data_IF_621998851685
#
_entry.id   IF_621998851685
#
_cell.length_a   1.000
_cell.length_b   1.000
_cell.length_c   1.000
_cell.angle_alpha   90.00
_cell.angle_beta   90.00
_cell.angle_gamma   90.00
#
_symmetry.space_group_name_H-M   'P 1'
#
loop_
_entity.id
_entity.type
_entity.pdbx_description
1 polymer ?
#
# COMPACT_ATOMS: atom_id res chain seq x y z
N UNK A 1 -3.71 -15.78 -14.55
CA UNK A 1 -3.44 -15.68 -13.11
C UNK A 1 -2.51 -14.96 -13.03
N UNK A 2 -1.55 -14.57 -12.26
CA UNK A 2 -0.12 -14.14 -11.76
C UNK A 2 0.51 -15.14 -10.80
N UNK A 3 1.44 -16.15 -11.15
CA UNK A 3 2.06 -16.66 -9.76
C UNK A 3 2.96 -16.32 -9.13
N UNK A 4 3.09 -16.25 -7.79
CA UNK A 4 3.81 -15.92 -6.99
C UNK A 4 4.43 -16.78 -5.87
N UNK A 5 5.58 -17.02 -5.96
CA UNK A 5 6.81 -18.17 -5.40
C UNK A 5 7.10 -16.72 -4.23
N UNK A 6 6.51 -17.52 -2.75
CA UNK A 6 7.48 -17.11 -1.45
C UNK A 6 8.20 -18.29 -1.17
N UNK A 7 9.53 -17.78 -1.03
CA UNK A 7 10.31 -18.99 -0.29
C UNK A 7 10.15 -18.56 1.57
N UNK A 8 10.08 -19.65 2.59
CA UNK A 8 9.29 -19.50 4.12
C UNK A 8 10.70 -19.87 4.42
N UNK A 9 11.90 -20.72 4.12
CA UNK A 9 12.85 -21.15 4.48
C UNK A 9 13.65 -20.12 5.39
N UNK A 10 14.56 -19.74 5.91
CA UNK A 10 15.84 -19.56 6.99
C UNK A 10 16.38 -18.85 5.38
N UNK A 11 16.58 -17.32 6.04
CA UNK A 11 17.42 -15.72 4.89
C UNK A 11 18.14 -17.02 4.28
N UNK A 12 19.38 -17.38 5.26
CA UNK A 12 20.70 -18.35 5.01
C UNK A 12 20.62 -19.46 3.95
N UNK A 13 19.78 -19.93 4.40
CA UNK A 13 19.27 -21.36 3.18
C UNK A 13 18.91 -20.45 1.57
N UNK A 14 17.93 -18.92 1.80
CA UNK A 14 17.17 -18.95 0.53
C UNK A 14 18.67 -18.51 0.07
N UNK A 15 19.39 -17.35 0.48
CA UNK A 15 20.66 -17.21 0.31
C UNK A 15 21.94 -18.17 -0.75
N UNK A 16 21.87 -19.38 -0.39
CA UNK A 16 22.79 -20.51 -0.89
C UNK A 16 21.98 -21.13 -1.99
N UNK A 17 20.41 -20.66 -2.31
CA UNK A 17 19.62 -21.15 -3.49
C UNK A 17 18.41 -20.93 -3.41
N UNK A 18 17.82 -20.54 -3.80
CA UNK A 18 15.90 -20.32 -4.31
C UNK A 18 15.26 -20.56 -5.48
N UNK A 19 14.28 -20.44 -5.59
CA UNK A 19 13.44 -20.85 -7.06
C UNK A 19 13.76 -19.59 -7.74
N UNK A 20 13.69 -19.58 -9.01
CA UNK A 20 14.00 -18.15 -9.62
C UNK A 20 12.46 -17.25 -9.77
N UNK A 21 12.65 -16.29 -8.83
CA UNK A 21 11.65 -15.27 -8.67
C UNK A 21 11.19 -15.22 -7.62
N UNK A 22 12.01 -15.80 -6.28
CA UNK A 22 10.83 -16.48 -5.34
C UNK A 22 10.90 -15.42 -4.11
N UNK A 23 9.98 -15.10 -3.97
CA UNK A 23 10.27 -13.78 -2.64
C UNK A 23 10.62 -14.66 -1.26
N UNK A 24 11.90 -14.10 -0.10
CA UNK A 24 11.57 -14.30 0.48
C UNK A 24 11.26 -14.47 1.72
N UNK A 25 10.28 -14.90 2.88
CA UNK A 25 9.07 -14.39 3.39
C UNK A 25 9.89 -15.72 5.11
N UNK A 26 10.95 -15.40 6.08
CA UNK A 26 10.67 -16.32 6.54
C UNK A 26 10.09 -17.07 7.57
N UNK A 27 9.97 -18.45 7.96
CA UNK A 27 8.31 -18.50 8.73
C UNK A 27 8.57 -18.31 9.74
N UNK A 28 9.94 -17.99 10.96
CA UNK A 28 9.52 -17.61 11.97
C UNK A 28 9.26 -15.78 11.82
N UNK A 29 9.78 -14.83 11.02
CA UNK A 29 8.98 -13.74 10.80
C UNK A 29 8.03 -13.25 9.99
N UNK A 30 7.00 -14.12 9.30
CA UNK A 30 6.16 -14.20 8.56
C UNK A 30 5.47 -13.17 8.68
N UNK A 31 4.77 -13.23 10.23
CA UNK A 31 3.73 -12.54 11.08
C UNK A 31 3.88 -11.42 11.19
N UNK A 32 5.53 -10.92 11.36
CA UNK A 32 5.81 -9.18 11.07
C UNK A 32 5.87 -8.63 9.37
N UNK A 33 6.17 -10.19 8.30
CA UNK A 33 6.99 -9.56 7.33
C UNK A 33 5.43 -9.65 6.24
N UNK A 34 4.68 -10.08 6.93
CA UNK A 34 2.87 -10.79 5.98
C UNK A 34 2.65 -9.46 5.31
N UNK A 35 2.91 -7.93 5.77
CA UNK A 35 2.23 -6.60 5.09
C UNK A 35 3.13 -6.56 3.27
N UNK A 36 4.16 -7.28 3.69
CA UNK A 36 4.75 -7.37 2.17
C UNK A 36 4.49 -8.74 0.92
N UNK A 37 3.48 -9.77 1.86
CA UNK A 37 2.71 -10.57 0.74
C UNK A 37 1.85 -9.90 -0.28
N UNK A 38 1.56 -10.55 -1.38
CA UNK A 38 1.02 -10.68 -2.68
C UNK A 38 -0.35 -9.95 -2.54
N UNK A 39 -0.83 -9.17 -3.62
CA UNK A 39 -2.38 -9.10 -3.67
C UNK A 39 -3.12 -10.59 -3.45
N UNK A 40 -3.99 -10.80 -3.22
CA UNK A 40 -5.17 -11.92 -2.93
C UNK A 40 -5.76 -12.72 -4.66
N UNK A 41 -5.73 -11.92 -5.45
CA UNK A 41 -5.61 -12.49 -6.99
C UNK A 41 -4.28 -12.82 -7.50
N UNK A 42 -3.60 -13.51 -7.16
CA UNK A 42 -2.66 -13.93 -7.35
C UNK A 42 -2.43 -15.87 -7.01
N UNK A 43 -2.13 -16.64 -7.66
CA UNK A 43 -1.71 -17.93 -7.37
C UNK A 43 -0.27 -17.90 -6.63
N UNK A 44 -0.69 -18.14 -5.24
CA UNK A 44 0.58 -17.88 -4.07
C UNK A 44 1.09 -19.47 -4.12
N UNK A 45 2.32 -19.40 -4.40
CA UNK A 45 3.65 -20.82 -3.49
C UNK A 45 4.45 -21.00 -2.82
N UNK A 46 4.04 -21.25 -1.91
CA UNK A 46 4.90 -21.03 -0.42
C UNK A 46 5.69 -22.42 -0.24
N UNK A 47 6.95 -22.26 -0.29
CA UNK A 47 8.37 -22.90 -0.35
C UNK A 47 8.50 -23.31 1.12
N UNK A 48 8.70 -24.20 1.50
CA UNK A 48 9.27 -24.56 2.87
C UNK A 48 10.57 -26.04 2.94
N UNK A 49 11.58 -25.67 4.10
CA UNK A 49 12.22 -27.00 3.87
C UNK A 49 11.39 -28.41 4.66
N UNK A 50 12.21 -28.87 5.79
CA UNK A 50 11.92 -29.84 6.23
C UNK A 50 11.81 -29.89 7.67
N UNK A 51 12.28 -28.55 8.32
CA UNK A 51 12.04 -28.24 9.33
C UNK A 51 10.40 -27.49 9.85
N UNK A 52 9.78 -26.86 8.50
CA UNK A 52 8.47 -26.10 8.83
C UNK A 52 7.85 -26.87 8.55
N UNK A 53 6.32 -27.00 9.35
CA UNK A 53 4.88 -27.84 9.37
C UNK A 53 4.30 -27.36 8.38
N UNK A 54 3.80 -27.89 7.21
CA UNK A 54 3.17 -27.87 6.09
C UNK A 54 1.74 -27.88 6.24
N UNK A 55 1.45 -27.96 7.27
CA UNK A 55 -0.38 -27.58 7.02
C UNK A 55 -0.34 -26.51 8.43
N UNK A 56 0.33 -25.86 9.12
CA UNK A 56 0.46 -24.96 9.72
C UNK A 56 0.67 -23.87 9.02
N UNK A 57 1.42 -23.81 7.89
CA UNK A 57 1.46 -22.59 6.97
C UNK A 57 0.48 -22.55 5.85
N UNK A 58 0.29 -23.89 5.49
CA UNK A 58 -1.38 -23.86 4.94
C UNK A 58 -2.64 -23.09 5.37
N UNK A 59 -2.68 -23.50 6.86
CA UNK A 59 -3.70 -23.22 7.84
C UNK A 59 -3.59 -21.26 7.93
N UNK A 60 -2.13 -21.18 8.36
CA UNK A 60 -2.14 -19.77 8.42
C UNK A 60 -2.05 -19.01 7.36
N UNK A 61 -1.95 -19.61 5.67
CA UNK A 61 -1.90 -18.65 4.78
C UNK A 61 -3.50 -18.54 3.91
N UNK A 62 -3.90 -19.48 4.20
CA UNK A 62 -5.60 -19.99 3.74
C UNK A 62 -6.48 -18.07 4.43
N UNK A 63 -6.19 -17.75 5.39
CA UNK A 63 -6.50 -16.43 5.88
C UNK A 63 -6.60 -15.06 5.38
N UNK A 64 -5.53 -15.52 4.16
CA UNK A 64 -5.19 -14.04 3.24
C UNK A 64 -6.30 -14.38 1.80
N UNK A 65 -7.04 -15.25 2.14
CA UNK A 65 -7.58 -16.41 0.77
C UNK A 65 -7.11 -15.76 -1.03
N UNK A 66 -5.60 -16.44 -1.09
CA UNK A 66 -5.37 -15.77 -1.95
C UNK A 66 -6.29 -16.75 -2.87
N UNK A 67 -6.09 -16.36 -4.73
CA UNK A 67 -7.05 -17.01 -5.76
C UNK A 67 -6.60 -18.29 -5.82
N UNK A 68 -5.58 -18.85 -5.39
CA UNK A 68 -5.05 -20.45 -4.97
C UNK A 68 -4.14 -20.50 -4.39
N UNK A 69 -3.71 -20.91 -3.44
CA UNK A 69 -2.40 -21.51 -2.46
C UNK A 69 -1.75 -22.93 -2.73
N UNK A 70 -0.63 -23.34 -3.25
CA UNK A 70 -0.14 -24.41 -2.99
C UNK A 70 1.17 -23.95 -1.67
N UNK A 71 1.41 -25.27 -1.22
CA UNK A 71 2.29 -25.38 -0.06
C UNK A 71 3.04 -26.57 -0.13
N UNK A 72 4.34 -26.53 -0.45
CA UNK A 72 4.95 -27.45 -0.64
C UNK A 72 6.41 -27.55 -0.30
N UNK A 73 7.23 -28.93 -0.39
CA UNK A 73 8.85 -28.82 0.16
C UNK A 73 9.37 -28.31 -1.48
N UNK A 74 10.74 -27.37 -0.88
CA UNK A 74 11.69 -27.73 -2.01
C UNK A 74 12.25 -29.16 -2.70
N UNK A 75 11.86 -28.86 -3.70
CA UNK A 75 12.71 -30.71 -4.48
C UNK A 75 13.72 -30.40 -4.63
N UNK A 76 14.31 -31.36 -5.25
CA UNK A 76 15.65 -31.79 -5.75
C UNK A 76 15.52 -31.57 -7.33
N UNK A 77 14.51 -31.59 -7.60
CA UNK A 77 13.80 -30.96 -9.36
C UNK A 77 13.97 -29.78 -9.45
N UNK A 78 13.47 -28.99 -8.27
CA UNK A 78 14.03 -27.58 -8.42
C UNK A 78 14.75 -26.58 -8.69
N UNK A 79 15.28 -26.35 -9.92
CA UNK A 79 16.28 -25.12 -10.19
C UNK A 79 16.35 -24.37 -9.40
N UNK A 80 17.62 -23.99 -8.92
CA UNK A 80 18.23 -22.82 -8.05
C UNK A 80 19.05 -21.59 -8.30
N UNK A 81 18.48 -20.84 -7.97
CA UNK A 81 19.37 -19.32 -8.46
C UNK A 81 19.29 -18.68 -7.10
N UNK A 82 20.68 -17.66 -7.22
CA UNK A 82 21.20 -16.59 -5.65
C UNK A 82 20.71 -15.63 -6.70
N UNK A 83 20.27 -15.11 -7.74
CA UNK A 83 19.82 -13.74 -8.10
C UNK A 83 18.64 -13.25 -7.21
N UNK A 84 18.47 -12.40 -6.61
CA UNK A 84 17.29 -11.73 -6.35
C UNK A 84 16.34 -11.51 -7.01
N UNK A 85 14.93 -11.72 -6.66
CA UNK A 85 13.32 -11.23 -7.47
C UNK A 85 13.49 -10.14 -8.22
N UNK A 86 13.32 -9.03 -8.95
CA UNK A 86 12.83 -7.85 -9.55
C UNK A 86 12.05 -7.54 -9.15
N UNK A 87 11.86 -6.27 -8.50
CA UNK A 87 10.51 -5.39 -8.05
C UNK A 87 9.81 -6.16 -6.69
N UNK A 88 9.15 -5.98 -6.31
CA UNK A 88 8.29 -6.37 -5.18
C UNK A 88 6.90 -7.04 -5.31
N UNK A 89 7.25 -7.84 -4.18
CA UNK A 89 6.07 -9.32 -3.81
C UNK A 89 4.59 -8.75 -3.88
N UNK A 90 4.62 -7.52 -2.82
CA UNK A 90 3.07 -6.53 -2.95
C UNK A 90 3.16 -5.77 -3.72
N UNK A 91 1.77 -4.76 -4.34
CA UNK A 91 1.95 -3.67 -4.59
C UNK A 91 1.27 -2.25 -4.38
N UNK A 92 1.94 -1.53 -4.93
CA UNK A 92 0.93 0.01 -4.14
C UNK A 92 -0.39 -0.35 -4.76
N UNK A 93 -1.27 0.61 -4.31
CA UNK A 93 -2.29 1.47 -5.20
C UNK A 93 -1.80 1.96 -6.91
N UNK A 94 -2.56 0.96 -7.33
CA UNK A 94 -2.78 0.81 -8.95
C UNK A 94 -2.88 2.43 -9.50
N UNK A 95 -3.73 2.73 -8.97
CA UNK A 95 -4.25 4.62 -9.13
C UNK A 95 -3.27 5.42 -9.12
N UNK A 96 -2.51 5.44 -7.70
CA UNK A 96 -0.72 5.93 -7.62
C UNK A 96 0.03 5.56 -8.68
N UNK A 97 0.27 3.93 -8.92
CA UNK A 97 1.16 3.88 -9.65
C UNK A 97 0.71 4.66 -11.21
N UNK A 98 -0.31 4.66 -11.72
CA UNK A 98 -0.48 5.24 -12.88
C UNK A 98 -0.28 7.07 -13.18
N UNK A 99 -0.62 7.39 -11.61
CA UNK A 99 -0.78 8.81 -12.00
C UNK A 99 1.03 9.44 -11.68
N UNK A 100 1.59 8.77 -10.36
CA UNK A 100 2.92 9.33 -10.31
C UNK A 100 3.82 9.60 -11.47
N UNK A 101 3.44 9.42 -12.41
CA UNK A 101 4.89 9.93 -13.66
C UNK A 101 4.61 10.86 -14.16
N UNK A 102 3.49 10.80 -14.08
CA UNK A 102 2.93 12.69 -14.72
C UNK A 102 2.77 13.59 -13.40
N UNK A 103 2.97 13.11 -11.94
CA UNK A 103 3.41 14.42 -10.99
C UNK A 103 4.29 14.34 -11.19
N UNK A 104 5.19 13.58 -10.99
CA UNK A 104 7.02 13.94 -11.57
C UNK A 104 7.04 15.16 -12.73
N UNK A 105 7.00 14.89 -13.34
CA UNK A 105 7.06 15.44 -14.66
C UNK A 105 6.78 16.75 -14.45
N UNK A 106 4.95 17.01 -14.26
CA UNK A 106 4.50 18.52 -13.59
C UNK A 106 5.55 19.25 -12.35
N UNK A 107 6.12 18.21 -11.21
CA UNK A 107 6.68 18.59 -10.41
C UNK A 107 8.35 19.09 -10.59
N UNK A 108 9.04 18.40 -11.72
CA UNK A 108 10.59 18.67 -11.97
C UNK A 108 10.91 17.26 -11.54
N UNK A 109 10.68 16.16 -10.79
CA UNK A 109 10.87 15.11 -10.48
C UNK A 109 10.37 14.66 -8.97
N UNK A 110 10.96 13.86 -8.36
CA UNK A 110 10.20 13.13 -7.01
C UNK A 110 10.99 14.64 -6.22
N UNK A 111 10.25 14.70 -5.07
CA UNK A 111 10.23 15.58 -4.27
C UNK A 111 9.62 14.90 -2.85
N UNK A 112 8.63 15.97 -1.73
CA UNK A 112 8.18 15.12 -0.54
C UNK A 112 6.99 15.02 -0.76
N UNK A 113 6.43 13.99 0.11
CA UNK A 113 5.27 12.70 -0.22
C UNK A 113 4.63 13.25 1.10
N UNK A 114 3.45 13.07 1.69
CA UNK A 114 2.86 12.78 2.90
C UNK A 114 1.70 11.70 2.58
N UNK A 115 1.74 10.78 2.94
CA UNK A 115 0.39 9.70 2.82
C UNK A 115 0.13 9.45 4.48
N UNK A 116 -1.28 9.61 4.16
CA UNK A 116 -2.12 10.00 5.42
C UNK A 116 -3.27 8.54 5.61
N UNK A 117 -3.11 8.36 6.63
CA UNK A 117 -3.81 6.38 6.98
C UNK A 117 -2.74 5.72 6.15
N UNK A 118 -1.21 5.70 6.07
CA UNK A 118 -0.36 5.17 5.48
C UNK A 118 -0.53 3.58 5.55
N UNK A 119 -0.90 2.98 7.18
CA UNK A 119 -0.90 1.44 7.40
C UNK A 119 0.58 1.23 7.09
N UNK A 120 0.99 -0.22 6.63
CA UNK A 120 2.55 -0.04 6.63
C UNK A 120 2.98 0.52 5.53
N UNK A 121 2.43 1.09 4.74
CA UNK A 121 3.49 2.05 4.07
C UNK A 121 4.18 1.14 2.71
N UNK A 122 3.40 0.81 2.02
CA UNK A 122 3.36 -0.15 0.42
C UNK A 122 3.29 1.11 -0.11
N UNK A 123 2.44 1.58 -0.09
CA UNK A 123 2.34 3.40 -1.21
C UNK A 123 3.73 4.51 -0.92
N UNK A 124 3.62 4.50 0.83
CA UNK A 124 5.60 4.88 0.91
C UNK A 124 6.52 4.61 0.31
N UNK A 125 6.55 3.34 0.45
CA UNK A 125 7.77 2.66 -0.18
C UNK A 125 8.01 2.57 -1.70
N UNK A 126 6.55 2.54 -2.66
CA UNK A 126 6.84 2.79 -3.78
C UNK A 126 7.43 3.75 -4.18
N UNK A 127 6.91 4.96 -3.72
CA UNK A 127 7.24 6.85 -3.33
C UNK A 127 9.11 6.47 -3.45
N UNK A 128 9.20 6.28 -2.27
CA UNK A 128 10.83 5.90 -1.42
C UNK A 128 11.44 5.76 -2.49
N UNK A 129 10.83 4.50 -3.27
CA UNK A 129 11.70 3.90 -4.23
C UNK A 129 11.73 4.51 -5.56
N UNK A 130 11.19 5.07 -5.26
CA UNK A 130 11.00 6.41 -6.73
C UNK A 130 11.89 7.82 -6.43
N UNK A 131 12.79 7.77 -5.15
CA UNK A 131 13.38 9.16 -5.33
C UNK A 131 12.51 10.25 -4.16
N UNK A 132 11.19 9.39 -3.85
CA UNK A 132 10.42 10.95 -2.77
C UNK A 132 10.63 10.50 -1.67
N UNK A 133 11.11 12.31 -0.76
CA UNK A 133 11.14 11.69 0.57
C UNK A 133 9.62 11.78 1.06
N UNK A 134 9.06 10.28 1.95
CA UNK A 134 7.97 10.56 2.53
C UNK A 134 7.42 10.46 3.48
N UNK A 135 6.82 11.08 4.15
CA UNK A 135 6.22 11.03 5.41
C UNK A 135 4.93 10.50 5.33
N UNK A 136 4.93 9.10 6.63
CA UNK A 136 3.64 8.51 6.80
C UNK A 136 2.69 8.78 8.00
N UNK A 137 1.82 9.57 8.20
CA UNK A 137 1.14 9.18 8.98
C UNK A 137 -0.27 8.14 9.56
N UNK A 138 -0.03 7.32 10.84
CA UNK A 138 -0.26 6.69 11.13
C UNK A 138 -0.79 6.18 12.59
N UNK A 139 -1.88 5.79 13.05
CA UNK A 139 -2.68 5.64 14.57
C UNK A 139 -1.75 4.35 15.19
N UNK A 140 -1.54 3.22 14.63
CA UNK A 140 -1.73 1.99 14.88
C UNK A 140 -0.07 1.31 14.88
N UNK A 141 0.87 1.54 15.65
CA UNK A 141 2.39 1.44 15.74
C UNK A 141 2.37 -0.03 15.73
N UNK A 142 1.60 -1.36 15.50
CA UNK A 142 2.18 -2.52 14.96
C UNK A 142 2.27 -2.16 13.38
N UNK A 143 0.88 -1.29 13.01
CA UNK A 143 1.66 -1.03 11.33
C UNK A 143 2.69 -0.44 10.98
N UNK A 144 2.88 0.37 11.89
CA UNK A 144 4.30 1.49 11.91
C UNK A 144 6.06 0.62 11.91
N UNK A 145 5.67 -0.14 13.03
CA UNK A 145 7.09 -1.72 12.96
C UNK A 145 6.90 -2.31 11.90
N UNK A 146 5.92 -2.94 11.05
CA UNK A 146 5.58 -3.45 10.57
C UNK A 146 6.08 -2.39 8.82
N UNK A 147 5.59 -0.99 8.43
CA UNK A 147 6.34 -0.73 7.76
C UNK A 147 7.69 0.26 7.74
N UNK A 148 7.97 0.01 8.89
CA UNK A 148 9.73 0.07 9.59
C UNK A 148 10.78 -0.48 8.77
N UNK A 149 10.14 -1.84 9.17
CA UNK A 149 10.83 -3.35 8.93
C UNK A 149 10.60 -3.63 7.10
N UNK A 150 9.84 -3.20 6.37
CA UNK A 150 9.24 -3.27 5.13
C UNK A 150 10.44 -2.20 4.25
N UNK A 151 10.47 -1.23 5.01
CA UNK A 151 11.48 -0.13 4.60
C UNK A 151 12.93 -0.51 4.34
N UNK A 152 13.01 -0.83 4.90
CA UNK A 152 14.75 -1.47 5.64
C UNK A 152 14.76 -2.52 4.59
N UNK A 153 13.88 -3.36 4.49
CA UNK A 153 14.44 -4.82 3.63
C UNK A 153 13.85 -4.20 1.83
N UNK A 154 13.30 -3.13 1.80
CA UNK A 154 13.71 -2.29 0.23
C UNK A 154 14.76 -1.04 0.34
N UNK A 155 15.59 -1.16 1.21
CA UNK A 155 16.32 0.01 1.28
C UNK A 155 16.16 1.17 0.99
N UNK A 156 14.79 1.56 1.35
CA UNK A 156 14.58 2.85 1.19
C UNK A 156 14.10 3.80 2.36
N UNK A 157 14.88 3.01 3.60
CA UNK A 157 14.38 3.48 4.84
C UNK A 157 14.89 5.02 4.83
N UNK A 158 16.34 5.39 4.33
CA UNK A 158 16.49 7.12 4.45
C UNK A 158 15.68 7.90 4.35
N UNK A 159 14.53 7.29 3.10
CA UNK A 159 13.95 8.18 2.55
C UNK A 159 12.01 8.32 3.48
N UNK A 160 12.20 7.28 4.12
CA UNK A 160 10.63 6.99 4.57
C UNK A 160 10.54 7.43 6.66
N UNK A 161 9.72 8.18 6.51
CA UNK A 161 9.31 8.80 7.87
C UNK A 161 7.92 8.54 8.46
N UNK A 162 8.16 7.74 9.86
CA UNK A 162 6.76 7.38 10.55
C UNK A 162 6.90 8.52 11.78
N UNK A 163 5.23 8.84 11.07
CA UNK A 163 4.49 9.88 12.48
C UNK A 163 3.20 9.29 13.00
N UNK A 164 3.68 8.33 14.32
CA UNK A 164 2.53 7.91 15.19
C UNK A 164 1.40 9.14 15.76
N UNK A 165 0.44 9.21 14.81
CA UNK A 165 -0.40 10.12 15.66
C UNK A 165 -1.94 9.77 15.21
N UNK A 166 -2.70 9.94 16.14
CA UNK A 166 -4.47 9.84 15.78
C UNK A 166 -5.07 11.09 15.23
N UNK A 167 -5.45 11.39 13.67
CA UNK A 167 -5.47 12.16 12.71
C UNK A 167 -6.79 12.54 13.34
N UNK A 168 -6.87 13.85 14.64
CA UNK A 168 -7.54 14.81 14.96
C UNK A 168 -7.81 15.97 13.94
N UNK A 169 -8.57 17.23 14.56
CA UNK A 169 -8.26 18.73 14.09
C UNK A 169 -6.66 19.18 14.43
N UNK A 170 -5.68 18.34 14.55
CA UNK A 170 -4.28 18.95 14.71
C UNK A 170 -3.28 17.91 13.75
N UNK A 171 -2.62 18.35 12.74
CA UNK A 171 -1.90 17.81 11.89
C UNK A 171 -0.34 17.80 12.59
N UNK A 172 0.72 17.18 12.65
CA UNK A 172 1.93 16.75 13.26
C UNK A 172 2.80 17.58 11.94
N UNK A 173 2.20 18.15 10.91
CA UNK A 173 2.79 18.64 9.68
C UNK A 173 2.49 20.34 8.93
N UNK A 174 3.50 20.63 9.41
CA UNK A 174 2.80 22.14 8.51
C UNK A 174 2.04 22.47 7.53
N UNK A 175 1.39 23.10 7.27
CA UNK A 175 0.70 23.68 6.31
C UNK A 175 1.26 24.15 5.23
N UNK A 176 0.77 23.78 4.23
CA UNK A 176 1.60 23.88 2.81
C UNK A 176 2.84 23.44 2.37
N UNK A 177 3.11 22.25 2.89
CA UNK A 177 4.08 21.59 3.08
C UNK A 177 4.42 20.76 1.81
N UNK A 178 3.75 19.70 1.89
CA UNK A 178 3.89 18.55 1.11
C UNK A 178 3.64 18.86 -0.71
N UNK A 179 4.79 18.41 -1.76
CA UNK A 179 4.46 18.68 -2.77
C UNK A 179 3.21 17.50 -3.82
N UNK A 180 3.43 16.13 -2.87
CA UNK A 180 2.34 15.52 -2.82
C UNK A 180 1.52 14.77 -1.68
N UNK A 181 0.30 15.20 -1.57
CA UNK A 181 -0.79 14.66 -0.48
C UNK A 181 -1.34 13.12 -1.26
N UNK A 182 -1.02 12.00 -0.52
CA UNK A 182 -1.55 10.82 -0.92
C UNK A 182 -2.28 10.33 0.11
N UNK A 183 -3.85 9.80 -0.36
CA UNK A 183 -4.83 8.90 0.87
C UNK A 183 -5.45 8.44 -0.14
N UNK A 184 -5.16 7.05 0.78
CA UNK A 184 -5.66 5.73 0.17
C UNK A 184 -6.74 4.97 1.21
N UNK A 185 -7.72 4.94 0.89
CA UNK A 185 -8.92 4.61 2.11
C UNK A 185 -9.24 4.47 3.90
N UNK A 186 -8.23 5.99 3.78
CA UNK A 186 -8.81 6.51 4.88
C UNK A 186 -9.83 8.21 4.86
N UNK A 187 -10.51 8.01 5.45
CA UNK A 187 -11.50 9.22 5.57
C UNK A 187 -12.01 9.37 7.04
N UNK A 188 -11.65 10.65 7.28
CA UNK A 188 -12.29 11.30 8.26
C UNK A 188 -12.76 12.55 8.45
N UNK A 189 -14.28 12.36 8.37
CA UNK A 189 -14.88 13.71 7.50
C UNK A 189 -14.31 15.11 8.37
N UNK A 190 -14.46 15.04 9.72
CA UNK A 190 -14.51 15.83 10.34
C UNK A 190 -12.89 17.33 10.78
N UNK A 191 -12.15 16.20 10.14
CA UNK A 191 -10.62 16.30 9.86
C UNK A 191 -10.44 16.74 7.87
N UNK A 192 -11.20 16.54 7.29
CA UNK A 192 -11.01 16.66 5.83
C UNK A 192 -10.39 17.74 5.13
N UNK A 193 -11.00 18.91 6.07
CA UNK A 193 -11.24 20.18 4.85
C UNK A 193 -9.67 20.82 5.44
N UNK A 194 -9.43 20.52 6.98
CA UNK A 194 -8.05 21.08 7.11
C UNK A 194 -7.26 20.19 6.32
N UNK A 195 -7.37 18.10 6.56
CA UNK A 195 -5.82 17.53 5.37
C UNK A 195 -6.24 18.29 3.72
N UNK A 196 -6.83 18.40 3.58
CA UNK A 196 -6.77 19.08 2.04
C UNK A 196 -5.86 20.39 2.14
N UNK A 197 -5.49 21.28 3.31
CA UNK A 197 -4.88 22.50 3.36
C UNK A 197 -3.52 22.18 3.47
N UNK A 198 -2.91 20.51 3.92
CA UNK A 198 -1.81 20.14 3.59
C UNK A 198 -0.64 20.68 2.68
N UNK A 199 -1.05 20.17 1.12
CA UNK A 199 -0.23 20.20 0.19
C UNK A 199 0.23 21.98 -0.31
N UNK A 200 1.01 22.32 -0.66
CA UNK A 200 1.30 23.37 -1.31
C UNK A 200 0.48 23.74 -2.22
N UNK A 201 0.39 25.03 -2.14
CA UNK A 201 0.10 25.74 -3.54
C UNK A 201 0.59 25.02 -5.04
N UNK A 202 0.25 24.94 -5.83
CA UNK A 202 0.60 23.97 -6.87
C UNK A 202 0.60 22.25 -6.55
N UNK A 203 0.73 22.35 -5.24
CA UNK A 203 1.08 20.88 -5.31
C UNK A 203 -0.18 19.72 -5.47
N UNK A 204 -0.08 18.50 -5.38
CA UNK A 204 -0.99 17.30 -5.72
C UNK A 204 -1.82 16.44 -4.69
N UNK A 205 -2.99 16.19 -5.33
CA UNK A 205 -3.23 15.52 -4.46
C UNK A 205 -3.63 13.92 -5.39
N UNK A 206 -3.69 12.69 -4.58
CA UNK A 206 -3.76 11.23 -4.80
C UNK A 206 -4.71 10.75 -3.65
N UNK A 207 -6.44 10.66 -4.16
CA UNK A 207 -6.99 10.18 -3.27
C UNK A 207 -7.91 9.09 -3.56
N UNK A 208 -7.88 7.88 -3.10
CA UNK A 208 -8.43 6.74 -3.26
C UNK A 208 -9.27 6.24 -2.09
N UNK A 209 -10.98 5.80 -2.55
CA UNK A 209 -11.82 5.72 -1.10
C UNK A 209 -12.91 5.38 -1.83
N UNK A 210 -13.44 4.46 -0.78
CA UNK A 210 -14.83 3.68 -0.84
C UNK A 210 -15.87 4.97 -1.38
N UNK A 211 -16.90 4.29 -2.10
CA UNK A 211 -18.18 4.98 -2.58
C UNK A 211 -19.17 4.53 -2.04
N UNK A 212 -20.56 5.04 -1.79
CA UNK A 212 -21.82 4.14 -1.84
C UNK A 212 -22.06 3.36 -2.18
N UNK A 213 -22.68 2.11 -1.70
CA UNK A 213 -22.59 1.05 -2.20
C UNK A 213 -21.79 -0.45 -1.72
N UNK A 214 -20.57 -0.04 -1.02
CA UNK A 214 -20.07 -0.46 -0.16
C UNK A 214 -20.42 -1.46 1.06
N UNK A 215 -21.13 -0.97 1.86
CA UNK A 215 -22.02 -1.09 2.47
C UNK A 215 -23.39 -2.56 1.90
N UNK A 216 -23.39 -2.31 0.47
CA UNK A 216 -24.31 -3.27 0.53
C UNK A 216 -23.62 -4.45 -0.40
N UNK A 217 -22.65 -4.77 -0.18
CA UNK A 217 -21.94 -5.91 -0.50
C UNK A 217 -21.73 -6.69 0.56
N UNK A 218 -20.96 -8.23 0.38
CA UNK A 218 -21.22 -8.96 0.79
C UNK A 218 -19.89 -8.86 2.23
N UNK A 219 -19.21 -7.99 1.78
CA UNK A 219 -18.23 -7.17 3.22
C UNK A 219 -18.47 -6.44 3.86
N UNK A 220 -19.56 -5.60 3.87
CA UNK A 220 -20.15 -4.79 4.44
C UNK A 220 -19.85 -3.68 4.92
N UNK A 221 -18.43 -3.07 4.38
CA UNK A 221 -17.49 -2.17 5.46
C UNK A 221 -16.94 -1.16 3.85
N UNK A 222 -17.07 0.13 4.19
CA UNK A 222 -17.42 0.66 5.57
C UNK A 222 -18.64 0.68 5.42
N UNK A 223 -19.93 0.93 6.61
CA UNK A 223 -21.12 0.33 6.44
C UNK A 223 -21.88 1.79 6.74
N UNK A 224 -21.26 2.93 7.31
CA UNK A 224 -21.65 4.78 7.91
C UNK A 224 -21.54 5.06 6.87
N UNK A 225 -22.18 6.41 6.37
CA UNK A 225 -21.86 7.18 5.62
C UNK A 225 -20.65 8.10 6.25
N UNK A 226 -20.03 8.44 7.66
CA UNK A 226 -19.00 9.05 7.38
C UNK A 226 -17.60 8.23 7.08
N UNK A 227 -17.89 6.81 6.36
CA UNK A 227 -16.80 5.84 6.11
C UNK A 227 -16.58 5.93 4.87
N UNK A 228 -17.62 6.55 3.55
CA UNK A 228 -17.51 6.51 2.56
C UNK A 228 -17.86 7.59 1.62
N UNK A 229 -17.75 8.34 0.87
CA UNK A 229 -18.30 9.05 -0.33
C UNK A 229 -19.78 8.53 -1.10
N UNK A 230 -20.45 9.71 -1.34
CA UNK A 230 -21.47 10.25 -2.42
C UNK A 230 -20.84 9.89 -3.62
N UNK A 231 -21.47 9.28 -4.62
CA UNK A 231 -20.80 10.18 -6.12
C UNK A 231 -20.83 11.45 -6.28
N UNK A 232 -19.23 12.07 -6.94
CA UNK A 232 -19.29 13.38 -6.76
C UNK A 232 -18.96 14.02 -5.56
N UNK A 233 -19.15 13.45 -4.60
CA UNK A 233 -19.03 14.57 -3.06
C UNK A 233 -17.72 14.42 -2.98
N UNK A 234 -17.01 14.24 -3.29
CA UNK A 234 -14.95 14.41 -2.92
C UNK A 234 -14.96 15.39 -3.77
N UNK A 235 -15.32 15.26 -5.14
CA UNK A 235 -15.08 16.54 -6.32
C UNK A 235 -15.65 17.86 -5.99
N UNK A 236 -16.69 17.85 -5.06
CA UNK A 236 -17.40 19.55 -4.67
C UNK A 236 -16.45 19.63 -3.50
N UNK A 237 -16.05 18.80 -2.32
CA UNK A 237 -15.66 19.34 -1.60
C UNK A 237 -13.64 19.35 -1.94
N UNK A 238 -13.70 18.86 -2.80
CA UNK A 238 -12.31 19.66 -3.71
C UNK A 238 -11.78 21.05 -4.41
N UNK A 239 -13.48 21.31 -4.79
CA UNK A 239 -13.43 22.22 -5.60
C UNK A 239 -13.47 23.49 -4.85
N UNK A 240 -14.56 23.10 -3.79
CA UNK A 240 -14.44 24.36 -2.10
C UNK A 240 -13.42 24.54 -1.51
N UNK A 241 -12.42 23.54 -1.60
CA UNK A 241 -10.91 23.63 -1.14
C UNK A 241 -9.83 23.94 -1.79
N UNK A 242 -10.30 24.54 -3.58
CA UNK A 242 -9.43 25.34 -4.20
C UNK A 242 -8.47 24.16 -5.06
N UNK A 243 -8.86 22.97 -5.51
CA UNK A 243 -8.55 22.13 -6.04
C UNK A 243 -8.96 22.10 -7.31
N UNK A 244 -8.58 21.63 -8.55
CA UNK A 244 -8.46 21.60 -10.01
C UNK A 244 -8.46 19.98 -10.05
N UNK A 245 -9.51 19.40 -9.91
CA UNK A 245 -9.54 17.94 -10.35
C UNK A 245 -9.21 17.55 -12.03
N UNK A 246 -8.25 16.79 -12.24
CA UNK A 246 -7.34 16.51 -13.19
C UNK A 246 -8.04 14.96 -13.59
N UNK A 247 -8.47 14.15 -13.46
CA UNK A 247 -8.79 12.81 -12.82
C UNK A 247 -9.80 12.66 -12.32
N UNK A 248 -10.60 12.27 -12.57
CA UNK A 248 -11.54 11.04 -11.50
C UNK A 248 -12.11 10.10 -12.18
N UNK A 249 -12.63 8.78 -11.87
CA UNK A 249 -12.20 7.26 -11.79
C UNK A 249 -12.85 7.04 -10.64
N UNK A 250 -14.22 5.54 -11.46
CA UNK A 250 -14.79 4.94 -9.96
C UNK A 250 -14.37 3.34 -10.54
N UNK A 251 -13.94 2.67 -9.57
CA UNK A 251 -13.23 1.60 -10.12
C UNK A 251 -14.43 0.51 -9.26
N UNK A 252 -14.46 -1.29 -9.16
CA UNK A 252 -15.20 -2.15 -8.71
C UNK A 252 -14.05 -2.92 -8.18
N UNK A 253 -13.81 -3.07 -6.98
CA UNK A 253 -12.76 -3.79 -6.46
C UNK A 253 -13.50 -5.19 -6.79
N UNK A 254 -12.10 -6.63 -6.74
CA UNK A 254 -12.45 -7.87 -6.81
C UNK A 254 -14.15 -8.63 -5.74
N UNK A 255 -14.10 -7.80 -4.80
CA UNK A 255 -15.03 -7.88 -3.48
C UNK A 255 -16.19 -7.24 -4.12
N UNK A 256 -16.26 -6.30 -5.09
CA UNK A 256 -17.24 -5.43 -5.18
C UNK A 256 -18.07 -4.28 -4.86
N UNK A 257 -16.79 -4.05 -4.12
CA UNK A 257 -16.94 -2.48 -3.54
C UNK A 257 -16.53 -1.69 -4.65
N UNK A 258 -17.29 -0.35 -4.96
CA UNK A 258 -16.95 0.63 -5.34
C UNK A 258 -16.12 1.48 -4.95
N UNK A 259 -15.11 2.03 -5.26
CA UNK A 259 -13.69 3.14 -5.10
C UNK A 259 -14.40 4.10 -6.20
N UNK A 260 -13.78 5.60 -5.55
CA UNK A 260 -13.46 6.65 -5.97
C UNK A 260 -11.74 6.71 -6.08
N UNK A 261 -11.30 7.20 -7.04
CA UNK A 261 -9.98 7.70 -7.54
C UNK A 261 -10.25 8.85 -8.29
N UNK A 262 -9.04 9.93 -7.48
CA UNK A 262 -9.05 11.28 -7.81
C UNK A 262 -7.74 11.82 -7.89
N UNK A 263 -7.23 12.40 -9.07
CA UNK A 263 -6.41 12.97 -8.83
C UNK A 263 -5.90 14.77 -9.26
N UNK A 264 -5.86 15.19 -8.61
CA UNK A 264 -6.37 16.92 -8.17
C UNK A 264 -5.10 17.34 -8.16
N UNK A 265 -4.80 18.63 -8.19
CA UNK A 265 -3.79 19.81 -8.20
C UNK A 265 -4.35 20.90 -7.26
N UNK A 266 -3.42 21.16 -6.44
CA UNK A 266 -4.25 22.50 -5.34
C UNK A 266 -3.77 23.48 -6.01
N UNK A 267 -4.64 24.54 -6.26
CA UNK A 267 -4.76 26.03 -7.56
C UNK A 267 -4.78 26.81 -6.52
N UNK A 268 -5.51 26.57 -5.17
CA UNK A 268 -5.38 28.25 -4.50
C UNK A 268 -4.87 27.47 -2.93
#
# INVERSE_FOLDING_TARGET
MKRVVIDLRPKESYAEGHIEGAFNFPWESIRADACGLPPRDVALIAICDGQIDLDIVEAYLNRFHFASLEVRRLSKNDELVCELPKGTCWSPNPFLSEVITEIEMKNGGPSFALDVGSGTGRDMIYLASRGWSVVGIENRLRLIEQGVALSKKHKVDCRTLYIHCELKKFFPVKFEGPDLLHVCRFLHRSSLEMLLKLPRRGGFLVYSHFLDGCQKTEVGHPSSIDGFFLRGELRQILFGAGYTVIIERETTLPDKRPLVHIFAQRTR
#
